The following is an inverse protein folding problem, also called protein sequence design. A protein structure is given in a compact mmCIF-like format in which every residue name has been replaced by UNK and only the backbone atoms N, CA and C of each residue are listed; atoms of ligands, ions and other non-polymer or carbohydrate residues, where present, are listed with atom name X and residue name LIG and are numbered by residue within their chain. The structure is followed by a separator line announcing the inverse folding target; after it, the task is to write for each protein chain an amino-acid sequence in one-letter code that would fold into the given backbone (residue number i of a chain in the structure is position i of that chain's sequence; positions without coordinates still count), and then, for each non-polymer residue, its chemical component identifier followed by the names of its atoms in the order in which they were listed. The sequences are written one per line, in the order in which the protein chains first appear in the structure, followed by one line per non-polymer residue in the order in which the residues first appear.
data_IF_918474558548
#
_entry.id   IF_918474558548
#
_cell.length_a   1.000
_cell.length_b   1.000
_cell.length_c   1.000
_cell.angle_alpha   90.00
_cell.angle_beta   90.00
_cell.angle_gamma   90.00
#
_symmetry.space_group_name_H-M   'P 1'
#
loop_
_entity.id
_entity.type
_entity.pdbx_description
1 polymer ?
#
# COMPACT_ATOMS: atom_id res chain seq x y z
N UNK A 1 30.97 55.94 10.44
CA UNK A 1 30.07 56.11 11.54
C UNK A 1 29.49 54.87 11.83
N UNK A 2 28.15 54.73 10.39
CA UNK A 2 27.16 53.36 10.26
C UNK A 2 28.25 52.27 10.31
N UNK A 3 29.19 51.91 9.15
CA UNK A 3 30.26 50.83 8.92
C UNK A 3 30.88 50.63 10.79
N UNK A 4 30.97 51.26 11.10
CA UNK A 4 31.95 50.71 12.37
C UNK A 4 30.57 50.26 13.94
N UNK A 5 29.32 51.13 13.58
CA UNK A 5 28.11 50.61 14.36
C UNK A 5 28.01 49.20 13.89
N UNK A 6 28.02 48.98 12.80
CA UNK A 6 27.64 47.76 12.27
C UNK A 6 28.71 46.58 12.50
N UNK A 7 30.05 46.86 12.36
CA UNK A 7 31.32 46.15 12.88
C UNK A 7 30.99 45.77 14.33
N UNK A 8 30.67 46.76 15.37
CA UNK A 8 30.62 46.52 16.55
C UNK A 8 29.57 45.90 17.13
N UNK A 9 28.39 46.13 16.55
CA UNK A 9 27.51 45.28 16.54
C UNK A 9 26.87 43.63 16.11
N UNK A 10 27.81 43.01 14.96
CA UNK A 10 27.93 42.13 14.60
C UNK A 10 29.28 41.03 16.16
N UNK A 11 30.55 42.05 15.74
CA UNK A 11 30.94 41.29 17.07
C UNK A 11 30.51 40.83 18.35
N UNK A 12 30.14 42.05 18.75
CA UNK A 12 29.48 41.98 19.97
C UNK A 12 27.63 41.13 20.23
N UNK A 13 27.29 40.78 19.00
CA UNK A 13 26.10 40.26 18.93
C UNK A 13 26.14 38.75 19.50
N UNK A 14 27.40 38.35 20.20
CA UNK A 14 27.20 36.85 21.29
C UNK A 14 27.43 37.53 22.07
N UNK A 15 27.90 38.54 22.82
CA UNK A 15 28.07 39.04 23.83
C UNK A 15 26.58 38.98 25.26
N UNK A 16 26.89 37.55 25.99
CA UNK A 16 25.90 37.48 27.15
C UNK A 16 24.79 36.30 26.40
N UNK A 17 25.14 35.72 25.21
CA UNK A 17 24.50 34.36 24.99
C UNK A 17 25.38 33.60 26.10
N UNK A 18 24.73 32.72 26.79
CA UNK A 18 24.65 31.56 27.35
C UNK A 18 25.46 30.42 26.44
N UNK A 19 26.52 29.60 26.70
CA UNK A 19 26.50 28.35 25.56
C UNK A 19 25.65 27.33 26.21
N UNK A 20 24.59 26.64 25.18
CA UNK A 20 23.58 26.14 25.69
C UNK A 20 24.27 24.54 25.60
N UNK A 21 24.24 23.72 26.54
CA UNK A 21 24.38 22.54 26.52
C UNK A 21 23.35 21.70 25.68
N UNK A 22 23.93 21.21 24.50
CA UNK A 22 22.96 20.07 23.64
C UNK A 22 22.65 19.02 24.72
N UNK A 23 21.00 19.00 24.76
CA UNK A 23 20.76 17.54 25.38
C UNK A 23 21.37 16.39 24.90
N UNK A 24 22.04 15.86 26.31
CA UNK A 24 22.79 14.51 25.62
C UNK A 24 21.66 13.43 24.90
N UNK A 25 20.90 13.48 25.09
CA UNK A 25 19.90 12.41 24.53
C UNK A 25 19.32 12.73 23.03
N UNK A 26 19.68 13.57 22.75
CA UNK A 26 19.07 14.48 21.60
C UNK A 26 19.78 13.89 20.51
N UNK A 27 20.71 13.42 20.47
CA UNK A 27 21.62 13.09 19.26
C UNK A 27 20.72 11.48 19.40
N UNK A 28 21.16 10.75 20.32
CA UNK A 28 20.36 9.38 20.50
C UNK A 28 18.97 9.05 19.75
N UNK A 29 18.55 9.98 20.60
CA UNK A 29 16.55 10.28 19.79
C UNK A 29 16.74 10.58 18.11
N UNK A 30 17.78 11.12 17.74
CA UNK A 30 17.78 11.44 15.96
C UNK A 30 18.13 10.38 15.56
N UNK A 31 19.01 9.60 15.86
CA UNK A 31 19.57 8.57 15.83
C UNK A 31 18.81 7.31 15.86
N UNK A 32 18.29 7.16 16.91
CA UNK A 32 16.87 5.91 16.97
C UNK A 32 15.91 6.04 16.00
N UNK A 33 15.40 7.51 15.98
CA UNK A 33 14.79 7.78 15.00
C UNK A 33 14.85 7.06 13.43
N UNK A 34 15.77 7.24 13.09
CA UNK A 34 16.86 7.06 11.70
C UNK A 34 16.97 5.78 11.28
N UNK A 35 17.56 5.32 12.37
CA UNK A 35 17.42 3.71 12.34
C UNK A 35 16.25 2.80 12.41
N UNK A 36 15.48 3.08 13.03
CA UNK A 36 14.25 2.36 12.93
C UNK A 36 13.42 2.24 11.57
N UNK A 37 13.54 1.09 11.42
CA UNK A 37 12.52 0.59 10.11
C UNK A 37 11.26 0.20 10.37
N UNK A 38 10.62 0.55 9.87
CA UNK A 38 8.83 0.34 9.87
C UNK A 38 9.02 -1.37 9.05
N UNK A 39 9.24 -2.13 10.03
CA UNK A 39 9.40 -3.67 9.59
C UNK A 39 8.11 -4.25 9.58
N UNK A 40 7.28 -4.44 8.61
CA UNK A 40 6.35 -5.25 8.67
C UNK A 40 6.20 -6.95 9.16
N UNK A 41 5.39 -7.25 9.59
CA UNK A 41 5.81 -8.81 10.17
C UNK A 41 5.42 -9.38 8.80
N UNK A 42 6.65 -10.62 8.75
CA UNK A 42 6.31 -11.92 7.37
C UNK A 42 4.98 -12.30 7.11
N UNK A 43 4.54 -12.42 8.25
CA UNK A 43 2.93 -12.99 8.29
C UNK A 43 1.91 -11.78 7.09
N UNK A 44 1.87 -10.93 7.55
CA UNK A 44 0.54 -9.77 6.65
C UNK A 44 1.34 -9.61 5.67
N UNK A 45 3.03 -10.02 5.34
CA UNK A 45 3.51 -9.89 3.67
C UNK A 45 2.60 -11.04 3.04
N UNK A 46 2.48 -12.61 3.54
CA UNK A 46 2.21 -13.49 3.26
C UNK A 46 0.25 -13.68 3.15
N UNK A 47 -0.03 -12.81 3.98
CA UNK A 47 -1.57 -12.60 4.11
C UNK A 47 -1.73 -11.74 2.92
N UNK A 48 -1.00 -10.52 2.16
CA UNK A 48 -1.36 -9.91 1.39
C UNK A 48 -0.97 -10.38 0.32
N UNK A 49 0.38 -11.28 -0.03
CA UNK A 49 0.34 -11.65 -1.16
C UNK A 49 -0.68 -13.00 -1.62
N UNK A 50 -1.25 -13.79 -0.81
CA UNK A 50 -2.07 -14.73 -1.04
C UNK A 50 -3.50 -14.15 -1.55
N UNK A 51 -4.04 -12.75 -0.69
CA UNK A 51 -4.91 -12.13 -1.28
C UNK A 51 -5.05 -12.08 -2.64
N UNK A 52 -3.58 -11.39 -3.45
CA UNK A 52 -3.35 -11.55 -4.29
C UNK A 52 -3.48 -12.61 -5.44
N UNK A 53 -2.46 -13.35 -4.90
CA UNK A 53 -3.01 -14.46 -5.81
C UNK A 53 -4.18 -15.27 -6.11
N UNK A 54 -5.29 -14.86 -5.13
CA UNK A 54 -6.88 -15.70 -5.06
C UNK A 54 -7.05 -14.37 -6.01
N UNK A 55 -7.21 -13.12 -6.00
CA UNK A 55 -7.59 -11.91 -6.83
C UNK A 55 -7.46 -12.27 -8.46
N UNK A 56 -5.98 -12.70 -8.53
CA UNK A 56 -5.05 -13.04 -9.85
C UNK A 56 -5.82 -14.22 -10.43
N UNK A 57 -5.51 -15.20 -9.58
CA UNK A 57 -6.66 -16.18 -9.89
C UNK A 57 -7.92 -16.38 -10.38
N UNK A 58 -8.62 -15.37 -9.51
CA UNK A 58 -10.46 -15.28 -9.84
C UNK A 58 -10.17 -14.82 -11.38
N UNK A 59 -9.92 -13.38 -11.29
CA UNK A 59 -9.95 -12.65 -12.52
C UNK A 59 -9.38 -13.44 -14.02
N UNK A 60 -8.61 -13.91 -13.98
CA UNK A 60 -7.87 -15.00 -14.83
C UNK A 60 -8.92 -16.04 -15.26
N UNK A 61 -9.99 -16.59 -14.57
CA UNK A 61 -10.65 -17.42 -14.33
C UNK A 61 -11.69 -16.97 -15.30
N UNK A 62 -12.02 -15.87 -15.22
CA UNK A 62 -12.93 -15.10 -15.44
C UNK A 62 -12.44 -14.90 -17.14
N UNK A 63 -11.81 -14.35 -17.18
CA UNK A 63 -11.10 -14.23 -18.89
C UNK A 63 -11.26 -15.31 -19.40
N UNK A 64 -10.85 -16.25 -18.87
CA UNK A 64 -10.55 -17.78 -19.55
C UNK A 64 -11.61 -18.78 -19.52
N UNK A 65 -12.41 -18.91 -18.71
CA UNK A 65 -14.03 -19.76 -18.78
C UNK A 65 -14.14 -18.54 -19.78
N UNK A 66 -14.54 -19.17 -21.05
CA UNK A 66 -15.38 -18.43 -22.03
C UNK A 66 -16.91 -19.35 -21.55
N UNK A 67 -17.82 -18.76 -22.05
CA UNK A 67 -19.06 -19.29 -22.06
C UNK A 67 -19.16 -20.63 -22.49
N UNK A 68 -19.47 -21.26 -21.48
CA UNK A 68 -19.74 -22.82 -21.31
C UNK A 68 -21.07 -22.69 -21.56
N UNK A 69 -21.51 -22.48 -22.93
CA UNK A 69 -22.48 -23.12 -23.62
C UNK A 69 -23.06 -24.76 -23.34
N UNK A 70 -23.12 -25.12 -21.99
CA UNK A 70 -23.92 -26.83 -22.20
C UNK A 70 -24.92 -26.68 -22.75
N UNK A 71 -25.12 -26.91 -23.89
CA UNK A 71 -26.31 -27.21 -24.99
C UNK A 71 -26.96 -27.93 -24.26
N UNK A 72 -26.89 -28.86 -23.00
CA UNK A 72 -27.76 -29.87 -22.34
C UNK A 72 -29.56 -29.13 -21.62
N UNK A 73 -29.25 -27.81 -21.58
CA UNK A 73 -30.37 -27.51 -21.06
C UNK A 73 -31.19 -27.07 -22.24
N UNK A 74 -30.67 -26.46 -23.12
CA UNK A 74 -31.60 -26.59 -24.75
C UNK A 74 -32.26 -28.21 -25.15
N UNK A 75 -31.38 -28.82 -25.43
CA UNK A 75 -31.21 -30.08 -25.50
C UNK A 75 -32.26 -30.71 -25.16
N UNK A 76 -32.98 -30.53 -23.56
CA UNK A 76 -33.46 -30.54 -22.78
C UNK A 76 -34.82 -30.54 -22.84
N UNK A 77 -35.32 -29.23 -23.05
CA UNK A 77 -36.00 -28.79 -23.58
C UNK A 77 -36.47 -28.51 -24.61
N UNK A 78 -35.51 -29.12 -25.99
CA UNK A 78 -36.12 -29.49 -27.27
C UNK A 78 -36.67 -30.51 -26.84
N UNK A 79 -35.98 -31.82 -26.40
CA UNK A 79 -36.83 -32.97 -26.09
C UNK A 79 -37.62 -33.49 -25.31
N UNK A 80 -38.04 -32.04 -24.35
CA UNK A 80 -39.39 -32.37 -23.62
C UNK A 80 -40.45 -31.77 -24.72
N UNK A 81 -40.23 -30.73 -25.42
CA UNK A 81 -41.36 -30.14 -26.37
C UNK A 81 -41.85 -31.14 -27.59
N UNK A 82 -40.57 -31.91 -28.19
CA UNK A 82 -41.01 -33.26 -28.71
C UNK A 82 -41.69 -34.31 -28.51
N UNK A 83 -41.14 -34.84 -27.12
CA UNK A 83 -42.30 -35.39 -26.83
C UNK A 83 -43.77 -35.33 -26.23
N UNK A 84 -44.08 -33.56 -25.97
CA UNK A 84 -44.98 -33.42 -25.76
C UNK A 84 -45.89 -33.43 -27.01
N UNK A 85 -45.68 -33.48 -28.32
CA UNK A 85 -46.06 -33.02 -29.57
C UNK A 85 -45.93 -34.33 -30.25
N UNK A 86 -45.96 -35.26 -29.62
CA UNK A 86 -46.53 -36.94 -30.46
C UNK A 86 -47.63 -37.31 -29.88
N UNK A 87 -48.77 -36.35 -29.55
CA UNK A 87 -49.92 -36.92 -29.72
C UNK A 87 -51.17 -36.73 -30.67
N UNK A 88 -50.29 -36.25 -31.66
CA UNK A 88 -51.03 -36.51 -32.84
C UNK A 88 -50.45 -37.54 -34.60
#
# INVERSE_FOLDING_TARGET
MEQEKWINSVMNSTDGITQVKPDVLLFSKIENKIKRQNVVSNKWIWIAAASFAILFSLNFKVIFSGPNKSNTDTEMLVASIYKSNQLY
#
